data_IF_187788573650
#
_entry.id   IF_187788573650
#
_cell.length_a   1.000
_cell.length_b   1.000
_cell.length_c   1.000
_cell.angle_alpha   90.00
_cell.angle_beta   90.00
_cell.angle_gamma   90.00
#
_symmetry.space_group_name_H-M   'P 1'
#
loop_
_entity.id
_entity.type
_entity.pdbx_description
1 polymer ?
#
# COMPACT_ATOMS: atom_id res chain seq x y z
N UNK A 1 -37.08 -9.37 -28.43
CA UNK A 1 -36.33 -8.57 -28.74
C UNK A 1 -35.46 -7.50 -27.99
N UNK A 2 -36.59 -6.89 -27.86
CA UNK A 2 -36.09 -5.32 -26.93
C UNK A 2 -35.94 -5.89 -25.23
N UNK A 3 -36.58 -6.54 -24.85
CA UNK A 3 -36.66 -7.14 -23.23
C UNK A 3 -35.14 -8.03 -23.02
N UNK A 4 -34.89 -8.55 -23.50
CA UNK A 4 -33.30 -9.19 -24.30
C UNK A 4 -32.27 -8.02 -23.64
N UNK A 5 -32.44 -7.07 -24.58
CA UNK A 5 -30.94 -5.97 -25.06
C UNK A 5 -31.46 -5.03 -23.58
N UNK A 6 -32.50 -4.79 -23.35
CA UNK A 6 -32.79 -4.63 -22.16
C UNK A 6 -31.71 -5.14 -20.89
N UNK A 7 -32.02 -6.40 -20.76
CA UNK A 7 -31.24 -7.04 -19.34
C UNK A 7 -29.60 -7.15 -19.69
N UNK A 8 -29.49 -7.72 -21.09
CA UNK A 8 -28.07 -8.00 -21.41
C UNK A 8 -27.72 -6.22 -20.55
N UNK A 9 -28.23 -5.37 -21.12
CA UNK A 9 -27.24 -3.64 -20.64
C UNK A 9 -27.02 -3.38 -19.79
N UNK A 10 -28.40 -3.77 -18.64
CA UNK A 10 -28.48 -3.87 -17.03
C UNK A 10 -26.85 -4.81 -16.49
N UNK A 11 -27.18 -5.74 -17.03
CA UNK A 11 -26.00 -6.70 -16.25
C UNK A 11 -24.92 -6.57 -16.65
N UNK A 12 -24.14 -6.01 -18.10
CA UNK A 12 -22.87 -5.76 -18.04
C UNK A 12 -22.54 -4.35 -17.87
N UNK A 13 -23.53 -2.94 -17.41
CA UNK A 13 -23.83 -1.98 -16.59
C UNK A 13 -23.31 -1.96 -15.45
N UNK A 14 -23.83 -3.40 -15.10
CA UNK A 14 -23.58 -3.53 -13.23
C UNK A 14 -22.21 -4.09 -13.00
N UNK A 15 -21.55 -5.05 -14.12
CA UNK A 15 -20.38 -5.70 -14.28
C UNK A 15 -19.10 -4.24 -14.18
N UNK A 16 -19.51 -3.39 -15.10
CA UNK A 16 -18.55 -2.45 -15.38
C UNK A 16 -18.45 -1.41 -14.05
N UNK A 17 -19.58 -1.25 -13.46
CA UNK A 17 -19.79 -0.69 -12.69
C UNK A 17 -19.05 -0.88 -11.39
N UNK A 18 -19.42 -2.55 -11.14
CA UNK A 18 -18.45 -3.26 -9.98
C UNK A 18 -17.05 -3.14 -10.10
N UNK A 19 -16.54 -3.58 -11.32
CA UNK A 19 -15.15 -3.32 -11.75
C UNK A 19 -14.72 -1.84 -11.59
N UNK A 20 -15.20 -1.02 -11.76
CA UNK A 20 -14.67 0.78 -11.44
C UNK A 20 -14.99 1.11 -10.02
N UNK A 21 -15.30 0.25 -9.45
CA UNK A 21 -15.41 0.28 -7.56
C UNK A 21 -13.75 -0.29 -7.27
N UNK A 22 -14.10 -1.66 -7.83
CA UNK A 22 -12.66 -2.50 -7.39
C UNK A 22 -12.00 -1.77 -7.87
N UNK A 23 -11.46 -0.87 -8.89
CA UNK A 23 -10.47 -0.24 -9.51
C UNK A 23 -10.16 1.33 -8.22
N UNK A 24 -11.05 1.51 -8.32
CA UNK A 24 -11.38 2.59 -7.09
C UNK A 24 -10.84 2.68 -5.92
N UNK A 25 -10.98 1.41 -5.43
CA UNK A 25 -10.46 1.28 -3.85
C UNK A 25 -9.02 0.76 -4.18
N UNK A 26 -8.57 0.01 -5.62
CA UNK A 26 -7.22 -0.56 -4.99
C UNK A 26 -6.38 0.30 -5.64
N UNK A 27 -6.69 1.11 -6.63
CA UNK A 27 -5.53 2.10 -7.26
C UNK A 27 -5.53 3.63 -6.47
N UNK A 28 -6.50 4.40 -6.42
CA UNK A 28 -6.77 5.83 -6.03
C UNK A 28 -5.80 5.77 -4.99
N UNK A 29 -4.65 6.12 -4.31
CA UNK A 29 -4.52 7.27 -3.17
C UNK A 29 -5.29 7.55 -2.59
N UNK A 30 -4.74 7.21 -0.72
CA UNK A 30 -6.13 7.40 0.17
C UNK A 30 -5.48 8.97 0.81
N UNK A 31 -4.22 9.05 0.94
CA UNK A 31 -3.93 10.88 0.48
C UNK A 31 -2.70 11.33 -0.37
N UNK A 32 -3.31 13.13 -0.42
CA UNK A 32 -2.04 13.22 -1.15
C UNK A 32 -0.74 13.07 -0.99
N UNK A 33 -0.02 13.33 -2.67
CA UNK A 33 1.54 13.36 -2.27
C UNK A 33 2.34 14.13 -1.49
N UNK A 34 2.85 13.44 -0.05
CA UNK A 34 3.51 14.60 0.95
C UNK A 34 5.08 14.12 0.48
N UNK A 35 5.87 14.99 1.21
CA UNK A 35 7.37 14.57 1.20
C UNK A 35 7.83 14.16 2.34
N UNK A 36 8.91 13.15 1.41
CA UNK A 36 9.38 12.45 2.64
C UNK A 36 9.59 11.10 1.72
N UNK A 37 10.32 9.98 1.96
CA UNK A 37 10.27 8.83 0.93
C UNK A 37 8.92 8.25 0.73
N UNK A 38 9.37 8.02 -0.22
CA UNK A 38 8.17 7.35 -1.45
C UNK A 38 7.53 6.27 -0.03
N UNK A 39 8.01 5.23 0.39
CA UNK A 39 7.58 4.44 1.36
C UNK A 39 7.82 4.67 2.94
N UNK A 40 7.04 3.92 3.82
CA UNK A 40 7.06 4.17 5.15
C UNK A 40 6.40 2.90 5.48
N UNK A 41 7.06 2.54 7.48
CA UNK A 41 6.78 1.44 7.69
C UNK A 41 5.27 1.21 8.66
N UNK A 42 4.80 0.24 8.51
CA UNK A 42 3.62 0.06 9.62
C UNK A 42 4.00 -1.07 10.85
N UNK A 43 3.84 -0.63 11.47
CA UNK A 43 3.98 -2.22 12.53
C UNK A 43 3.11 -2.43 13.16
N UNK A 44 2.75 -3.58 14.24
CA UNK A 44 2.16 -4.51 14.32
C UNK A 44 0.79 -3.78 14.77
N UNK A 45 0.98 -3.01 15.75
CA UNK A 45 -0.14 -2.25 16.06
C UNK A 45 -0.97 -1.16 14.99
N UNK A 46 -0.67 -1.54 14.29
CA UNK A 46 -1.01 -0.23 13.08
C UNK A 46 -0.41 0.94 13.35
N UNK A 47 0.17 1.51 14.12
CA UNK A 47 1.16 2.53 14.00
C UNK A 47 1.86 2.86 12.79
N UNK A 48 2.10 4.12 11.95
CA UNK A 48 2.42 4.10 11.12
C UNK A 48 4.32 5.21 11.38
N UNK A 49 5.10 4.93 10.68
CA UNK A 49 6.79 5.60 11.16
C UNK A 49 7.24 5.42 10.21
N UNK A 50 8.35 7.53 9.65
CA UNK A 50 9.15 7.14 8.78
C UNK A 50 10.25 6.04 8.91
N UNK A 51 10.72 5.60 8.30
CA UNK A 51 11.68 4.85 8.05
C UNK A 51 13.22 5.11 7.78
N UNK A 52 13.75 4.04 9.15
CA UNK A 52 15.32 4.42 9.75
C UNK A 52 16.02 4.74 8.17
N UNK A 53 17.73 4.93 8.64
CA UNK A 53 18.38 4.98 7.44
C UNK A 53 18.55 4.20 6.37
N UNK A 54 19.01 2.93 7.41
CA UNK A 54 19.06 1.73 6.66
C UNK A 54 18.23 0.93 6.01
N UNK A 55 16.64 1.40 6.51
CA UNK A 55 15.56 1.20 5.27
C UNK A 55 15.37 1.73 4.35
N UNK A 56 15.90 2.53 4.42
CA UNK A 56 15.81 3.78 3.07
C UNK A 56 16.93 3.28 2.17
N UNK A 57 17.99 2.52 2.69
CA UNK A 57 19.42 1.69 1.66
C UNK A 57 18.68 0.71 1.70
N UNK A 58 17.79 -0.51 1.59
CA UNK A 58 17.70 -1.64 1.86
C UNK A 58 16.22 -1.28 0.99
N UNK A 59 15.58 -0.57 0.85
CA UNK A 59 14.40 0.20 -0.43
C UNK A 59 14.70 0.36 -1.47
N UNK A 60 16.06 0.67 -1.19
CA UNK A 60 16.73 1.50 -2.94
C UNK A 60 17.62 0.55 -3.43
N UNK A 61 17.89 -0.46 -3.00
CA UNK A 61 18.75 -1.23 -3.29
C UNK A 61 17.94 -2.17 -4.60
N UNK A 62 19.13 -2.57 -5.60
CA UNK A 62 18.58 -3.00 -6.61
C UNK A 62 18.57 -4.95 -6.60
N UNK A 63 17.10 -4.90 -6.22
CA UNK A 63 17.12 -6.73 -6.57
C UNK A 63 17.19 -7.67 -7.50
N UNK A 64 17.36 -8.73 -7.64
CA UNK A 64 16.99 -9.34 -8.75
C UNK A 64 16.06 -9.92 -8.67
N UNK A 65 15.06 -10.21 -9.90
CA UNK A 65 13.85 -10.44 -9.50
C UNK A 65 13.23 -11.94 -8.95
N UNK A 66 14.22 -13.09 -8.97
CA UNK A 66 14.22 -14.18 -7.57
C UNK A 66 14.85 -14.09 -6.41
N UNK A 67 15.17 -12.68 -6.11
CA UNK A 67 15.59 -12.79 -5.12
C UNK A 67 15.13 -13.10 -3.95
N UNK A 68 15.35 -13.71 -3.30
CA UNK A 68 14.36 -13.87 -2.06
C UNK A 68 14.82 -12.86 -0.89
N UNK A 69 16.06 -12.15 -0.58
CA UNK A 69 15.93 -10.67 -0.27
C UNK A 69 15.27 -9.69 -0.55
N UNK A 70 14.06 -9.77 -1.61
CA UNK A 70 13.76 -8.36 -2.11
C UNK A 70 12.50 -8.20 -0.83
N UNK A 71 12.38 -6.65 -0.09
CA UNK A 71 11.59 -5.84 0.44
C UNK A 71 9.79 -6.64 -0.16
N UNK A 72 9.19 -6.77 1.08
CA UNK A 72 7.54 -7.00 0.62
C UNK A 72 7.17 -6.08 0.76
N UNK A 73 6.73 -5.11 0.17
CA UNK A 73 5.83 -3.78 0.19
C UNK A 73 4.41 -4.37 -0.33
N UNK A 74 3.67 -4.02 1.35
CA UNK A 74 2.29 -4.07 1.17
C UNK A 74 1.25 -3.45 0.25
N UNK A 75 0.38 -4.20 -0.63
CA UNK A 75 -0.27 -2.97 -1.33
C UNK A 75 -1.54 -2.42 -0.99
N UNK A 76 -2.12 -3.15 0.60
CA UNK A 76 -2.89 -2.23 1.10
C UNK A 76 -2.74 -1.94 3.13
N UNK A 77 -3.08 -1.37 3.53
CA UNK A 77 -2.81 -1.13 4.91
C UNK A 77 -2.91 -2.52 5.40
N UNK A 78 -4.59 -2.74 5.76
CA UNK A 78 -5.24 -3.35 6.37
C UNK A 78 -5.00 -4.72 5.70
N UNK A 79 -3.40 -4.74 4.78
CA UNK A 79 -3.14 -6.76 4.22
C UNK A 79 -2.53 -6.91 5.47
N UNK A 80 -2.43 -8.47 5.68
CA UNK A 80 -1.59 -8.98 6.55
C UNK A 80 -0.32 -9.27 5.45
N UNK A 81 1.17 -9.47 5.63
CA UNK A 81 2.55 -10.55 5.26
C UNK A 81 2.37 -11.54 5.29
N UNK A 82 3.01 -12.21 4.52
CA UNK A 82 3.07 -13.65 4.11
C UNK A 82 3.02 -14.61 5.38
N UNK A 83 4.07 -13.94 6.68
CA UNK A 83 3.95 -14.61 7.67
C UNK A 83 2.69 -14.04 9.18
N UNK A 84 1.84 -13.10 7.86
CA UNK A 84 0.87 -13.00 8.84
C UNK A 84 0.24 -11.80 9.97
N UNK A 85 1.72 -11.05 9.69
CA UNK A 85 1.63 -9.79 10.48
C UNK A 85 1.27 -8.56 9.97
N UNK A 86 0.89 -7.66 10.92
CA UNK A 86 0.49 -6.48 10.55
C UNK A 86 1.76 -5.45 9.84
N UNK A 87 2.47 -5.43 10.54
CA UNK A 87 3.70 -5.23 10.15
C UNK A 87 4.11 -5.12 8.51
N UNK A 88 4.91 -4.06 8.27
CA UNK A 88 5.74 -3.86 7.11
C UNK A 88 5.54 -2.45 6.09
N UNK A 89 6.35 -2.63 5.10
CA UNK A 89 6.30 -1.35 3.92
C UNK A 89 5.27 -1.38 3.66
N UNK A 90 4.81 -0.09 3.60
CA UNK A 90 4.08 0.41 2.40
C UNK A 90 4.02 1.98 1.69
N UNK A 91 3.90 1.55 0.37
CA UNK A 91 3.55 3.26 -0.03
C UNK A 91 3.01 4.32 0.67
N UNK A 92 3.35 5.10 0.97
CA UNK A 92 2.81 6.58 1.93
C UNK A 92 1.68 6.80 1.39
N UNK A 93 1.33 7.09 0.15
CA UNK A 93 -0.35 7.50 -0.32
C UNK A 93 -0.84 6.19 0.07
N UNK A 94 -0.97 4.76 -0.04
CA UNK A 94 -1.95 4.07 0.69
C UNK A 94 -1.66 3.83 1.60
N UNK A 95 -1.61 4.46 2.96
CA UNK A 95 -1.57 5.05 4.30
C UNK A 95 -3.23 5.58 4.47
N UNK A 96 -3.83 5.60 5.25
CA UNK A 96 -4.86 5.94 5.43
C UNK A 96 -5.00 7.65 5.93
N UNK A 97 -5.48 8.73 5.09
CA UNK A 97 -5.13 9.70 6.18
C UNK A 97 -5.28 10.57 7.70
N UNK A 98 -6.10 9.49 8.19
CA UNK A 98 -6.72 9.50 9.64
C UNK A 98 -5.63 9.10 10.40
N UNK A 99 -4.30 8.06 9.90
CA UNK A 99 -3.14 7.57 10.21
C UNK A 99 -2.23 8.49 10.09
N UNK A 100 -1.47 9.14 11.37
CA UNK A 100 -0.71 9.75 11.29
C UNK A 100 0.86 8.94 10.77
N UNK A 101 1.81 9.73 10.04
CA UNK A 101 2.92 8.77 9.93
C UNK A 101 3.95 9.69 11.01
N UNK A 102 4.15 9.04 12.26
CA UNK A 102 5.56 9.23 12.82
C UNK A 102 7.26 9.47 12.53
N UNK A 103 7.26 10.90 13.10
CA UNK A 103 9.11 10.54 12.46
C UNK A 103 10.03 9.69 13.39
N UNK A 104 10.69 9.06 13.02
CA UNK A 104 11.73 8.46 13.30
C UNK A 104 12.58 9.31 13.89
N UNK A 105 12.65 9.53 15.23
CA UNK A 105 13.83 10.05 15.86
C UNK A 105 15.33 9.17 15.23
N UNK A 106 16.61 9.37 14.46
CA UNK A 106 17.51 9.02 14.15
C UNK A 106 18.01 8.61 15.34
N UNK A 107 17.71 7.46 16.37
CA UNK A 107 18.61 6.59 17.45
C UNK A 107 20.26 6.41 16.74
N UNK A 108 20.68 7.46 17.13
CA UNK A 108 22.50 7.03 16.95
C UNK A 108 23.13 6.14 17.68
N UNK A 109 22.89 4.42 17.00
CA UNK A 109 23.47 3.85 17.27
C UNK A 109 24.43 3.90 17.69
N UNK A 110 25.47 4.60 18.42
CA UNK A 110 26.60 4.20 19.10
C UNK A 110 27.27 3.10 18.61
N UNK A 111 28.11 2.84 17.94
CA UNK A 111 28.95 1.48 17.84
C UNK A 111 30.11 1.87 18.76
#
# INVERSE_FOLDING_TARGET
>A
MSILFITIGVVVGAIILGIGIVYLRYFIPLRPQENGFEYVHVNDDGTVRELYKDEVEYLNEEFHPTDGARPYIKSRYKSLTPDKRMSGFIQRNRVPKKVEIKNVVQQSIKK
#
